data_IF_296855785176
#
_entry.id   IF_296855785176
#
_cell.length_a   1.000
_cell.length_b   1.000
_cell.length_c   1.000
_cell.angle_alpha   90.00
_cell.angle_beta   90.00
_cell.angle_gamma   90.00
#
_symmetry.space_group_name_H-M   'P 1'
#
loop_
_entity.id
_entity.type
_entity.pdbx_description
1 polymer ?
#
# COMPACT_ATOMS: atom_id res chain seq x y z
N UNK A 1 26.04 -20.88 -1.90
CA UNK A 1 26.05 -19.06 -0.86
C UNK A 1 26.19 -18.00 -1.67
N UNK A 2 26.65 -18.12 -3.27
CA UNK A 2 25.64 -17.00 -4.11
C UNK A 2 24.57 -16.76 -4.65
N UNK A 3 23.54 -17.55 -4.12
CA UNK A 3 22.17 -17.60 -4.56
C UNK A 3 21.13 -16.33 -3.90
N UNK A 4 21.66 -16.44 -2.42
CA UNK A 4 20.84 -15.74 -1.68
C UNK A 4 20.40 -14.07 -1.72
N UNK A 5 21.56 -13.56 -2.71
CA UNK A 5 22.01 -12.59 -2.70
C UNK A 5 21.22 -12.18 -4.15
N UNK A 6 21.80 -13.03 -4.80
CA UNK A 6 21.47 -12.97 -6.29
C UNK A 6 19.78 -12.90 -6.69
N UNK A 7 19.23 -14.11 -5.68
CA UNK A 7 17.60 -13.93 -5.85
C UNK A 7 16.90 -12.93 -5.29
N UNK A 8 17.60 -12.48 -3.82
CA UNK A 8 16.81 -11.02 -3.43
C UNK A 8 16.62 -10.12 -4.99
N UNK A 9 18.04 -9.77 -5.60
CA UNK A 9 17.73 -8.62 -6.62
C UNK A 9 17.31 -9.16 -7.67
N UNK A 10 17.01 -9.89 -8.17
CA UNK A 10 15.65 -10.83 -9.21
C UNK A 10 14.99 -10.31 -8.68
N UNK A 11 14.23 -10.69 -7.27
CA UNK A 11 13.15 -10.35 -7.18
C UNK A 11 12.68 -9.19 -6.57
N UNK A 12 13.65 -8.69 -6.20
CA UNK A 12 13.49 -6.83 -5.89
C UNK A 12 13.09 -6.07 -7.66
N UNK A 13 14.28 -6.59 -8.29
CA UNK A 13 13.76 -5.72 -9.66
C UNK A 13 12.50 -6.11 -10.01
N UNK A 14 12.00 -7.90 -10.14
CA UNK A 14 10.81 -8.02 -10.79
C UNK A 14 9.79 -7.36 -9.98
N UNK A 15 9.83 -7.60 -8.50
CA UNK A 15 8.66 -6.51 -7.77
C UNK A 15 8.56 -5.22 -7.16
N UNK A 16 9.81 -4.71 -7.78
CA UNK A 16 10.05 -2.72 -7.08
C UNK A 16 8.59 -2.21 -7.44
N UNK A 17 8.27 -1.78 -9.13
CA UNK A 17 7.45 -1.78 -9.51
C UNK A 17 5.80 -1.80 -8.44
N UNK A 18 5.72 -2.76 -7.93
CA UNK A 18 4.14 -3.55 -7.91
C UNK A 18 4.31 -2.67 -6.40
N UNK A 19 5.54 -3.20 -5.37
CA UNK A 19 5.51 -2.54 -4.22
C UNK A 19 5.20 -1.18 -3.98
N UNK A 20 5.84 -0.19 -4.76
CA UNK A 20 5.67 1.39 -5.04
C UNK A 20 4.26 2.00 -5.29
N UNK A 21 3.93 0.87 -6.26
CA UNK A 21 2.17 1.48 -6.65
C UNK A 21 1.57 0.97 -5.02
N UNK A 22 1.29 -0.63 -4.53
CA UNK A 22 0.80 -0.56 -3.57
C UNK A 22 1.14 0.67 -2.36
N UNK A 23 2.57 1.14 -1.91
CA UNK A 23 2.86 1.67 -0.97
C UNK A 23 2.06 3.65 -1.67
N UNK A 24 2.02 3.41 -2.30
CA UNK A 24 1.34 4.69 -3.34
C UNK A 24 -0.19 5.02 -2.74
N UNK A 25 -1.41 3.89 -2.87
CA UNK A 25 -2.19 3.66 -3.07
C UNK A 25 -2.49 3.40 -1.38
N UNK A 26 -1.55 2.81 -0.55
CA UNK A 26 -1.93 2.92 1.37
C UNK A 26 -1.47 3.89 1.70
N UNK A 27 -0.47 4.78 1.20
CA UNK A 27 -0.23 5.91 1.98
C UNK A 27 -1.14 7.14 1.54
N UNK A 28 -1.40 7.38 0.20
CA UNK A 28 -2.10 8.68 -0.74
C UNK A 28 -0.93 9.72 -1.05
N UNK A 29 0.47 9.35 -0.56
CA UNK A 29 1.37 10.23 -0.99
C UNK A 29 2.51 9.60 -1.70
N UNK A 30 3.16 10.24 -2.36
CA UNK A 30 3.88 9.20 -3.81
C UNK A 30 4.98 9.79 -2.88
N UNK A 31 5.46 10.53 -2.55
CA UNK A 31 7.05 10.94 -1.96
C UNK A 31 7.42 10.23 -0.34
N UNK A 32 6.50 10.34 0.39
CA UNK A 32 6.39 8.88 1.39
C UNK A 32 6.95 7.45 0.90
N UNK A 33 5.58 7.35 -0.28
CA UNK A 33 5.63 5.71 -0.81
C UNK A 33 7.14 5.44 -1.47
N UNK A 34 7.87 6.66 -1.83
CA UNK A 34 9.25 6.47 -2.91
C UNK A 34 10.24 5.94 -1.11
N UNK A 35 10.19 7.13 0.20
CA UNK A 35 11.08 6.31 0.79
C UNK A 35 10.85 5.57 1.89
N UNK A 36 9.39 5.08 1.69
CA UNK A 36 8.40 3.60 2.09
C UNK A 36 9.29 2.21 1.56
N UNK A 37 9.04 2.48 -0.27
CA UNK A 37 10.14 1.54 -0.75
C UNK A 37 11.06 1.36 -0.65
N UNK A 38 12.09 2.82 -0.58
CA UNK A 38 13.78 2.09 -0.20
C UNK A 38 13.64 1.32 1.14
N UNK A 39 12.54 1.88 2.23
CA UNK A 39 12.93 1.03 3.49
C UNK A 39 12.37 -0.53 3.21
N UNK A 40 11.56 -0.90 2.87
CA UNK A 40 10.86 -1.91 2.62
C UNK A 40 11.61 -2.55 1.74
N UNK A 41 12.98 -2.52 0.76
CA UNK A 41 13.45 -3.55 0.09
C UNK A 41 14.54 -3.61 1.27
N UNK A 42 15.28 -2.01 2.13
CA UNK A 42 16.37 -2.70 2.69
C UNK A 42 15.85 -3.77 4.08
N UNK A 43 15.03 -3.40 4.60
CA UNK A 43 14.09 -4.49 5.07
C UNK A 43 14.56 -5.94 4.97
N UNK A 44 13.36 -6.22 3.41
CA UNK A 44 13.38 -7.32 3.16
C UNK A 44 14.53 -7.99 2.75
N UNK A 45 15.75 -6.94 2.73
CA UNK A 45 17.39 -8.16 2.24
C UNK A 45 17.87 -8.72 3.41
N UNK A 46 17.62 -7.34 4.74
CA UNK A 46 18.04 -8.13 6.10
C UNK A 46 16.99 -9.66 6.28
N UNK A 47 15.66 -9.50 6.02
CA UNK A 47 15.07 -10.78 6.43
C UNK A 47 14.71 -11.83 5.28
N UNK A 48 15.47 -12.01 3.96
CA UNK A 48 15.24 -12.71 3.23
C UNK A 48 15.82 -13.97 3.25
N UNK A 49 16.65 -14.16 4.16
CA UNK A 49 16.96 -15.92 4.56
C UNK A 49 15.76 -16.36 4.99
N UNK A 50 14.27 -15.74 5.98
CA UNK A 50 12.92 -16.18 6.29
C UNK A 50 12.09 -16.57 5.60
N UNK A 51 12.31 -15.69 4.26
CA UNK A 51 11.46 -16.31 2.60
C UNK A 51 11.30 -17.72 2.62
N UNK A 52 10.32 -17.82 2.94
CA UNK A 52 9.88 -19.24 2.40
C UNK A 52 9.11 -19.59 1.54
N UNK A 53 9.40 -20.09 -0.32
CA UNK A 53 8.56 -19.43 -1.26
C UNK A 53 7.64 -20.75 -1.07
N UNK A 54 7.54 -21.90 -0.18
CA UNK A 54 6.40 -22.54 -0.13
C UNK A 54 4.77 -21.81 0.77
N UNK A 55 5.38 -20.72 1.25
CA UNK A 55 4.53 -20.11 1.94
C UNK A 55 3.74 -18.82 1.20
N UNK A 56 3.99 -18.59 0.27
CA UNK A 56 3.72 -17.45 -0.64
C UNK A 56 4.81 -17.34 -1.63
N UNK A 57 4.27 -16.29 -2.87
CA UNK A 57 5.27 -16.02 -3.77
C UNK A 57 6.14 -14.53 -3.10
N UNK A 58 7.13 -14.48 -3.48
CA UNK A 58 7.88 -12.97 -3.52
C UNK A 58 7.67 -11.50 -3.28
N UNK A 59 6.59 -11.83 -3.98
CA UNK A 59 6.12 -10.48 -4.38
C UNK A 59 4.65 -10.51 -2.63
N UNK A 60 3.66 -11.47 -2.80
CA UNK A 60 2.95 -11.28 -1.71
C UNK A 60 3.88 -11.11 -0.53
N UNK A 61 5.34 -11.97 -0.04
CA UNK A 61 5.81 -11.75 1.00
C UNK A 61 6.91 -10.22 0.89
N UNK A 62 7.03 -9.57 0.13
CA UNK A 62 7.83 -8.24 0.02
C UNK A 62 6.32 -6.86 0.32
N UNK A 63 4.84 -7.40 -0.22
CA UNK A 63 3.69 -6.61 -0.25
C UNK A 63 3.78 -6.58 1.19
N UNK A 64 3.86 -7.64 2.28
CA UNK A 64 3.45 -8.09 3.82
C UNK A 64 4.77 -7.28 4.51
N UNK A 65 6.26 -7.06 4.02
CA UNK A 65 7.02 -6.09 4.39
C UNK A 65 6.50 -4.98 3.88
N UNK A 66 6.36 -4.28 3.13
CA UNK A 66 5.55 -3.00 2.80
C UNK A 66 4.85 -2.66 3.26
N UNK A 67 3.68 -3.48 4.07
CA UNK A 67 2.40 -3.27 4.96
C UNK A 67 3.23 -2.72 6.37
N UNK A 68 4.04 -3.90 6.34
CA UNK A 68 4.64 -3.95 8.08
C UNK A 68 5.66 -2.08 7.99
N UNK A 69 5.70 -2.21 7.05
CA UNK A 69 6.75 -0.54 6.98
C UNK A 69 5.41 0.36 6.97
N UNK A 70 4.77 0.62 6.45
CA UNK A 70 3.79 1.49 6.09
C UNK A 70 3.27 1.60 7.67
N UNK A 71 2.44 0.62 8.15
CA UNK A 71 2.10 0.92 9.71
C UNK A 71 3.06 1.10 10.79
N UNK A 72 4.52 0.72 10.28
CA UNK A 72 5.58 1.76 11.45
C UNK A 72 5.50 2.92 11.53
N UNK A 73 5.35 3.63 10.21
CA UNK A 73 5.32 4.60 9.30
C UNK A 73 4.01 5.68 10.04
N UNK A 74 3.10 5.16 10.10
CA UNK A 74 1.91 6.04 10.33
C UNK A 74 1.62 6.10 11.96
N UNK A 75 2.23 5.01 12.85
CA UNK A 75 2.47 5.34 14.23
C UNK A 75 2.84 6.08 14.45
N UNK A 76 4.39 5.97 13.96
CA UNK A 76 5.39 7.46 14.31
C UNK A 76 4.64 8.46 13.85
N UNK A 77 4.15 8.57 12.44
CA UNK A 77 3.27 10.14 12.62
C UNK A 77 1.90 10.61 13.18
N UNK A 78 1.83 9.51 13.76
CA UNK A 78 0.66 9.42 14.78
C UNK A 78 1.04 9.63 16.01
N UNK A 79 2.05 9.52 16.71
CA UNK A 79 2.48 9.68 18.22
C UNK A 79 3.53 11.72 17.90
N UNK A 80 3.95 11.63 16.45
CA UNK A 80 4.30 12.87 16.07
C UNK A 80 3.61 14.00 16.28
N UNK A 81 2.17 14.16 15.65
CA UNK A 81 0.92 14.39 15.29
C UNK A 81 0.32 14.86 16.93
N UNK A 82 0.47 13.82 17.77
CA UNK A 82 0.04 13.78 18.89
C UNK A 82 0.76 15.03 19.51
N UNK A 83 2.32 15.22 20.04
CA UNK A 83 3.20 15.38 20.11
C UNK A 83 3.71 17.20 20.05
N UNK A 84 2.92 17.42 18.82
CA UNK A 84 2.93 18.57 17.73
C UNK A 84 1.84 19.24 18.15
N UNK A 85 0.46 18.71 17.84
CA UNK A 85 -1.06 19.18 18.75
C UNK A 85 -1.11 20.20 19.96
N UNK A 86 0.01 19.52 20.96
CA UNK A 86 0.32 20.47 22.01
C UNK A 86 0.61 21.65 21.76
N UNK A 87 1.30 22.27 20.67
CA UNK A 87 1.93 23.22 20.65
C UNK A 87 1.91 24.36 19.15
N UNK A 88 0.78 23.19 18.27
CA UNK A 88 0.80 24.17 17.13
C UNK A 88 -0.63 23.97 16.18
N UNK A 89 -1.28 24.95 15.99
CA UNK A 89 -2.86 24.28 14.83
C UNK A 89 -2.31 24.36 13.24
N UNK A 90 -0.97 23.66 13.15
CA UNK A 90 -0.73 23.17 11.91
C UNK A 90 -1.57 22.59 10.94
N UNK A 91 -2.23 23.20 9.79
CA UNK A 91 -3.34 22.80 8.75
C UNK A 91 -2.49 21.73 7.99
N UNK A 92 -2.54 20.22 8.08
CA UNK A 92 -1.84 19.61 6.61
C UNK A 92 -2.08 20.02 5.61
N UNK A 93 -0.72 20.17 4.75
CA UNK A 93 -0.78 20.57 3.31
C UNK A 93 -1.37 19.77 2.41
N UNK A 94 -2.27 20.13 1.72
CA UNK A 94 -2.74 19.63 0.73
C UNK A 94 -1.57 19.04 -0.35
N UNK A 95 -1.47 17.45 -0.40
CA UNK A 95 -0.64 17.14 -1.52
C UNK A 95 -1.32 16.64 -2.82
N UNK A 96 -1.04 16.81 -3.63
CA UNK A 96 -1.42 16.28 -4.97
C UNK A 96 -1.10 15.10 -5.13
N UNK A 97 -1.89 14.13 -4.42
CA UNK A 97 -1.62 12.97 -5.61
C UNK A 97 -2.10 12.55 -6.23
N UNK A 98 -1.24 11.18 -6.49
CA UNK A 98 -1.28 10.80 -8.25
C UNK A 98 -1.05 9.39 -7.61
N UNK A 99 -2.04 8.51 -8.07
CA UNK A 99 -1.99 7.21 -7.31
C UNK A 99 -1.62 6.26 -8.79
N UNK A 100 -1.71 6.42 -10.00
CA UNK A 100 -1.59 5.93 -11.19
C UNK A 100 -1.77 7.14 -12.42
N UNK A 101 -0.63 6.38 -13.42
CA UNK A 101 -0.88 7.01 -14.33
C UNK A 101 -1.91 6.59 -15.21
N UNK A 102 -2.26 7.37 -16.09
CA UNK A 102 -4.00 7.06 -16.52
C UNK A 102 -5.26 7.48 -15.90
N UNK A 103 -5.51 7.80 -14.42
CA UNK A 103 -6.54 7.85 -14.01
C UNK A 103 -7.51 8.79 -13.87
N UNK A 104 -8.71 9.10 -14.36
CA UNK A 104 -9.38 10.51 -14.61
C UNK A 104 -9.00 11.07 -13.14
N UNK A 105 -9.03 12.17 -13.18
CA UNK A 105 -9.31 13.14 -11.87
C UNK A 105 -10.12 13.41 -11.10
N UNK A 106 -11.73 12.62 -11.56
CA UNK A 106 -12.69 12.32 -11.01
C UNK A 106 -12.45 10.76 -9.86
N UNK A 107 -11.57 10.01 -10.87
CA UNK A 107 -11.34 8.93 -9.77
C UNK A 107 -10.06 8.66 -9.12
N UNK A 108 -8.85 9.68 -9.43
CA UNK A 108 -7.79 9.73 -8.34
C UNK A 108 -8.67 10.93 -6.97
N UNK A 109 -9.40 11.95 -7.13
CA UNK A 109 -10.17 12.59 -6.29
C UNK A 109 -10.90 11.83 -5.45
N UNK A 110 -11.65 10.57 -6.13
CA UNK A 110 -12.62 9.60 -4.99
C UNK A 110 -11.77 8.54 -4.17
N UNK A 111 -10.50 8.42 -4.51
CA UNK A 111 -9.60 7.47 -3.93
C UNK A 111 -8.79 8.10 -2.70
N UNK A 112 -8.48 9.31 -3.44
CA UNK A 112 -8.14 9.87 -1.44
C UNK A 112 -8.83 10.11 -0.77
N UNK A 113 -10.24 10.62 -1.07
CA UNK A 113 -11.21 10.41 0.43
C UNK A 113 -11.29 9.09 1.02
N UNK A 114 -10.70 8.32 0.16
CA UNK A 114 -11.09 6.79 0.79
C UNK A 114 -10.06 6.35 2.00
N UNK A 115 -10.75 5.68 2.56
CA UNK A 115 -9.65 5.16 3.83
C UNK A 115 -8.41 4.50 3.48
N UNK A 116 -7.52 4.36 4.28
CA UNK A 116 -6.13 3.96 4.12
C UNK A 116 -6.17 2.45 3.61
N UNK A 117 -7.35 1.75 4.25
CA UNK A 117 -7.86 0.10 4.37
C UNK A 117 -8.33 -0.24 3.07
N UNK A 118 -9.28 0.80 2.60
CA UNK A 118 -9.84 0.06 1.61
C UNK A 118 -8.95 0.73 -0.09
N UNK A 119 -8.53 1.63 -0.05
CA UNK A 119 -7.37 1.50 -0.93
C UNK A 119 -6.04 0.56 -0.90
N UNK A 120 -5.93 0.18 -0.01
CA UNK A 120 -5.00 -1.01 0.09
C UNK A 120 -5.64 -2.16 -0.46
N UNK A 121 -6.83 -2.32 -0.18
CA UNK A 121 -7.32 -3.92 -0.59
C UNK A 121 -7.63 -3.68 -2.68
N UNK A 122 -8.45 -2.28 -2.58
CA UNK A 122 -8.11 -1.92 -3.96
C UNK A 122 -6.55 -2.39 -4.85
N UNK A 123 -5.76 -1.81 -3.97
CA UNK A 123 -4.26 -1.77 -4.76
C UNK A 123 -3.72 -3.64 -5.01
N UNK A 124 -3.90 -4.06 -3.96
CA UNK A 124 -3.87 -5.50 -3.90
C UNK A 124 -4.30 -6.80 -5.33
N UNK A 125 -5.79 -6.13 -4.68
CA UNK A 125 -6.92 -6.71 -5.58
C UNK A 125 -7.00 -6.40 -7.14
N UNK A 126 -6.82 -5.39 -7.94
CA UNK A 126 -7.35 -4.31 -8.76
C UNK A 126 -5.70 -4.52 -9.39
N UNK A 127 -5.57 -3.68 -9.03
CA UNK A 127 -4.17 -3.06 -9.51
C UNK A 127 -2.94 -4.54 -9.63
N UNK A 128 -2.53 -4.50 -8.40
CA UNK A 128 -1.48 -5.63 -8.69
C UNK A 128 -1.88 -7.00 -8.88
N UNK A 129 -3.30 -7.62 -8.85
CA UNK A 129 -4.10 -8.65 -9.81
C UNK A 129 -3.68 -9.66 -8.68
N UNK A 130 -3.94 -9.69 -7.33
CA UNK A 130 -3.73 -10.54 -6.65
C UNK A 130 -4.85 -11.44 -6.21
N UNK A 131 -4.55 -12.75 -5.70
CA UNK A 131 -5.83 -13.63 -5.26
C UNK A 131 -6.44 -13.18 -4.33
N UNK A 132 -7.69 -13.58 -3.48
CA UNK A 132 -7.95 -13.03 -2.10
C UNK A 132 -7.28 -13.95 -1.36
N UNK A 133 -6.35 -15.13 -1.12
CA UNK A 133 -5.80 -15.87 -0.28
C UNK A 133 -4.06 -14.97 -0.28
N UNK A 134 -3.72 -14.64 -1.39
CA UNK A 134 -2.67 -13.40 -1.40
C UNK A 134 -2.54 -12.05 -1.12
N UNK A 135 -3.75 -11.79 -1.17
CA UNK A 135 -3.69 -10.38 -0.99
C UNK A 135 -4.40 -10.37 0.58
N UNK A 136 -5.54 -11.53 1.03
CA UNK A 136 -5.94 -11.69 2.60
C UNK A 136 -4.78 -11.46 3.30
N UNK A 137 -3.38 -13.14 2.60
CA UNK A 137 -2.13 -12.70 3.86
C UNK A 137 -1.50 -11.68 3.99
N UNK A 138 -1.45 -10.44 3.05
CA UNK A 138 -0.80 -9.35 3.05
C UNK A 138 -1.59 -8.54 4.13
N UNK A 139 -2.60 -8.47 4.11
CA UNK A 139 -3.70 -7.46 5.09
C UNK A 139 -3.78 -8.14 6.42
N UNK A 140 -3.67 -9.60 6.56
CA UNK A 140 -3.67 -10.26 7.68
C UNK A 140 -5.02 -10.37 8.06
N UNK A 141 -5.47 -10.88 7.00
CA UNK A 141 -7.47 -11.68 7.13
C UNK A 141 -7.72 -12.31 6.25
N UNK A 142 -8.37 -13.31 6.61
CA UNK A 142 -9.00 -14.38 5.77
C UNK A 142 -9.17 -14.11 4.09
N UNK A 143 -9.00 -14.92 3.09
CA UNK A 143 -9.45 -14.58 1.72
C UNK A 143 -11.40 -14.38 1.65
N UNK A 144 -12.31 -14.57 2.42
CA UNK A 144 -13.45 -14.21 2.60
C UNK A 144 -13.49 -12.59 2.94
N UNK A 145 -13.13 -12.15 3.98
CA UNK A 145 -12.85 -11.08 4.51
C UNK A 145 -12.23 -10.12 3.64
N UNK A 146 -11.28 -10.48 2.62
CA UNK A 146 -10.47 -9.93 2.09
C UNK A 146 -11.45 -9.75 0.64
N UNK A 147 -12.16 -10.76 0.06
CA UNK A 147 -13.54 -10.26 -0.91
C UNK A 147 -14.59 -9.33 -0.65
N UNK A 148 -14.93 -9.50 1.09
CA UNK A 148 -16.09 -8.22 1.62
C UNK A 148 -15.86 -7.63 1.57
N UNK A 149 -14.09 -7.49 1.58
CA UNK A 149 -13.88 -5.69 1.74
C UNK A 149 -13.50 -5.35 0.53
N UNK A 150 -13.22 -5.87 -0.65
CA UNK A 150 -13.48 -5.35 -1.89
C UNK A 150 -13.99 -4.70 -2.53
N UNK A 151 -15.40 -5.90 -1.92
CA UNK A 151 -16.73 -5.21 -2.76
C UNK A 151 -17.31 -3.88 -2.10
N UNK A 152 -17.22 -4.55 -0.65
CA UNK A 152 -17.45 -2.81 -0.03
C UNK A 152 -16.26 -1.48 -0.16
N UNK A 153 -15.23 -1.41 -0.27
CA UNK A 153 -14.34 -0.55 -1.06
C UNK A 153 -14.82 -0.36 -2.18
N UNK A 154 -15.43 -0.91 -3.20
CA UNK A 154 -15.37 -0.85 -5.04
C UNK A 154 -17.10 0.00 -4.61
N UNK A 155 -17.51 -0.59 -3.86
CA UNK A 155 -18.92 0.06 -3.79
C UNK A 155 -18.93 1.67 -3.17
N UNK A 156 -17.98 1.77 -2.12
CA UNK A 156 -17.88 3.21 -2.00
C UNK A 156 -17.28 3.98 -3.04
N UNK A 157 -16.21 3.64 -3.78
CA UNK A 157 -15.70 3.83 -4.88
C UNK A 157 -16.35 4.71 -6.23
N UNK A 158 -17.25 3.87 -6.28
CA UNK A 158 -18.59 4.17 -7.16
C UNK A 158 -19.19 5.43 -7.01
N UNK A 159 -19.48 5.12 -5.57
CA UNK A 159 -19.95 6.34 -4.56
C UNK A 159 -19.58 7.73 -5.11
N UNK A 160 -18.27 7.51 -4.41
CA UNK A 160 -17.38 8.95 -4.08
C UNK A 160 -17.10 9.43 -5.95
N UNK A 161 -17.42 8.57 -6.70
CA UNK A 161 -16.80 8.68 -8.27
C UNK A 161 -18.13 10.05 -8.57
N UNK A 162 -19.18 9.06 -8.39
CA UNK A 162 -20.83 9.63 -8.91
C UNK A 162 -20.69 10.92 -7.89
N UNK A 163 -20.40 10.86 -6.84
CA UNK A 163 -20.64 12.19 -6.04
C UNK A 163 -19.72 13.64 -6.68
N UNK A 164 -18.61 13.34 -6.98
CA UNK A 164 -18.09 14.16 -7.74
C UNK A 164 -17.97 15.00 -9.36
N UNK A 165 -19.30 13.99 -9.91
CA UNK A 165 -19.78 14.16 -11.03
C UNK A 165 -20.68 15.53 -10.92
N UNK A 166 -21.58 15.32 -9.68
CA UNK A 166 -22.80 16.17 -9.35
C UNK A 166 -22.46 17.66 -8.64
N UNK A 167 -21.07 17.75 -8.70
CA UNK A 167 -21.02 19.12 -8.35
C UNK A 167 -19.95 20.06 -9.57
#
# INVERSE_FOLDING_TARGET
MKSSAHDFAEAAERHLDDVHAFLVYLTGDRNVAEELTAETFARALERWRRYDPRRGSARTWLCQVARSTALDHFRAEERRRRRENRFSLQVPEAHEVVFGEGLSPELEGALSRMSAADRAVIALRVVLDLDAESAGAVLGISPTACSTRLSRALQRLEKEVGSGVAA
#
